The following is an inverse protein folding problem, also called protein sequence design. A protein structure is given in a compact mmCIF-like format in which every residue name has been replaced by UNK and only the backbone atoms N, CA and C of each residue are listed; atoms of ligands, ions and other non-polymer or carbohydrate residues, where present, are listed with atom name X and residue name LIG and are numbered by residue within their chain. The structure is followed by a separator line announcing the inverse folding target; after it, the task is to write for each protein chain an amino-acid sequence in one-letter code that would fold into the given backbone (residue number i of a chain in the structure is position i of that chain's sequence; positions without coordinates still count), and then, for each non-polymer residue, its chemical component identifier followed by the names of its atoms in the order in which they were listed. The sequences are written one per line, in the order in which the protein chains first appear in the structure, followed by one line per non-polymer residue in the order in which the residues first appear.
data_IF_733030296458
#
_entry.id   IF_733030296458
#
_cell.length_a   1.000
_cell.length_b   1.000
_cell.length_c   1.000
_cell.angle_alpha   90.00
_cell.angle_beta   90.00
_cell.angle_gamma   90.00
#
_symmetry.space_group_name_H-M   'P 1'
#
loop_
_entity.id
_entity.type
_entity.pdbx_description
1 polymer ?
#
# COMPACT_ATOMS: atom_id res chain seq x y z
N UNK A 1 -8.43 -17.95 -14.16
CA UNK A 1 -9.55 -16.76 -13.41
C UNK A 1 -9.98 -17.50 -12.52
N UNK A 2 -8.87 -16.98 -11.18
CA UNK A 2 -9.22 -16.75 -9.82
C UNK A 2 -9.45 -15.91 -9.26
N UNK A 3 -10.11 -15.03 -10.18
CA UNK A 3 -10.55 -13.36 -8.98
C UNK A 3 -11.42 -13.05 -8.22
N UNK A 4 -12.59 -13.82 -8.51
CA UNK A 4 -14.08 -14.44 -7.72
C UNK A 4 -13.74 -14.83 -5.96
N UNK A 5 -12.98 -15.33 -5.91
CA UNK A 5 -12.86 -15.61 -4.24
C UNK A 5 -12.66 -14.86 -3.28
N UNK A 6 -11.72 -13.78 -3.56
CA UNK A 6 -11.69 -12.56 -2.75
C UNK A 6 -12.51 -11.33 -3.16
N UNK A 7 -13.30 -11.17 -4.15
CA UNK A 7 -14.43 -10.45 -4.80
C UNK A 7 -15.85 -10.40 -4.19
N UNK A 8 -15.80 -11.96 -3.80
CA UNK A 8 -17.11 -12.19 -2.89
C UNK A 8 -16.99 -13.53 -1.84
N UNK A 9 -17.29 -13.22 -0.84
CA UNK A 9 -18.13 -11.73 0.08
C UNK A 9 -17.23 -10.76 0.43
N UNK A 10 -17.46 -9.82 0.29
CA UNK A 10 -16.82 -8.26 0.63
C UNK A 10 -16.10 -8.09 1.37
N UNK A 11 -16.38 -8.94 2.42
CA UNK A 11 -15.54 -8.76 3.70
C UNK A 11 -13.98 -9.50 3.68
N UNK A 12 -13.94 -10.69 2.81
CA UNK A 12 -12.55 -11.20 2.65
C UNK A 12 -12.10 -10.61 1.58
N UNK A 13 -12.17 -9.48 0.37
CA UNK A 13 -11.36 -8.62 0.60
C UNK A 13 -10.58 -7.61 1.58
N UNK A 14 -11.37 -7.14 2.44
CA UNK A 14 -11.16 -6.36 3.28
C UNK A 14 -10.32 -7.06 4.20
N UNK A 15 -10.09 -8.52 4.58
CA UNK A 15 -9.10 -9.53 5.07
C UNK A 15 -8.14 -9.51 4.78
N UNK A 16 -8.38 -9.66 3.40
CA UNK A 16 -7.29 -9.49 2.28
C UNK A 16 -6.16 -8.24 2.56
N UNK A 17 -7.10 -7.28 2.88
CA UNK A 17 -6.48 -5.64 2.34
C UNK A 17 -5.47 -5.63 4.12
N UNK A 18 -6.31 -5.91 5.04
CA UNK A 18 -5.24 -5.93 6.53
C UNK A 18 -4.44 -6.71 6.23
N UNK A 19 -4.54 -7.79 6.37
CA UNK A 19 -3.20 -9.14 5.93
C UNK A 19 -2.12 -8.52 5.28
N UNK A 20 -2.34 -8.15 4.25
CA UNK A 20 -1.43 -7.67 3.19
C UNK A 20 -0.75 -6.58 3.93
N UNK A 21 -1.37 -5.49 3.96
CA UNK A 21 -0.90 -4.20 5.33
C UNK A 21 -0.26 -4.69 6.10
N UNK A 22 -0.38 -5.39 7.25
CA UNK A 22 0.18 -6.42 8.59
C UNK A 22 1.78 -6.71 8.02
N UNK A 23 1.73 -7.83 6.94
CA UNK A 23 2.55 -8.33 5.96
C UNK A 23 3.71 -6.92 5.37
N UNK A 24 3.07 -6.43 5.08
CA UNK A 24 4.02 -5.50 4.66
C UNK A 24 4.69 -4.76 5.26
N UNK A 25 3.81 -3.81 6.84
CA UNK A 25 4.56 -3.81 7.91
C UNK A 25 5.63 -3.94 8.59
N UNK A 26 5.62 -5.35 8.71
CA UNK A 26 5.87 -6.38 9.91
C UNK A 26 7.52 -6.50 8.75
N UNK A 27 7.47 -6.92 7.31
CA UNK A 27 8.26 -6.93 6.25
C UNK A 27 8.75 -5.91 6.19
N UNK A 28 8.80 -4.51 6.61
CA UNK A 28 9.37 -3.21 5.91
C UNK A 28 10.18 -2.72 7.65
N UNK A 29 9.64 -3.58 8.69
CA UNK A 29 9.94 -3.31 10.33
C UNK A 29 10.95 -4.10 10.19
N UNK A 30 10.96 -5.80 10.02
CA UNK A 30 12.23 -6.56 10.32
C UNK A 30 13.73 -5.99 9.40
N UNK A 31 13.21 -5.43 7.84
CA UNK A 31 14.00 -5.34 7.03
C UNK A 31 14.61 -4.07 7.27
N UNK A 32 14.02 -2.75 8.17
CA UNK A 32 14.26 -1.78 8.48
C UNK A 32 16.05 -1.67 8.66
N UNK A 33 16.79 -2.61 8.92
CA UNK A 33 18.62 -2.27 8.70
C UNK A 33 19.19 -1.83 7.27
N UNK A 34 18.33 -3.32 6.51
CA UNK A 34 19.14 -3.73 5.31
C UNK A 34 18.32 -2.93 4.41
N UNK A 35 17.37 -1.85 4.25
CA UNK A 35 17.07 -0.83 3.48
C UNK A 35 18.08 0.30 3.32
N UNK A 36 18.56 0.39 2.30
CA UNK A 36 18.85 2.37 2.44
C UNK A 36 17.82 3.19 2.91
N UNK A 37 18.27 4.16 3.43
CA UNK A 37 17.68 5.34 3.63
C UNK A 37 16.78 5.83 2.56
N UNK A 38 15.84 6.23 3.01
CA UNK A 38 14.89 7.05 1.35
C UNK A 38 14.16 5.97 0.92
N UNK A 39 13.67 4.42 1.43
CA UNK A 39 12.56 3.51 0.94
C UNK A 39 11.56 3.66 2.31
N UNK A 40 10.95 4.27 2.33
CA UNK A 40 9.91 3.90 3.26
C UNK A 40 8.49 3.10 2.94
N UNK A 41 8.19 3.50 1.47
CA UNK A 41 7.07 2.59 0.94
C UNK A 41 7.47 1.56 0.53
N UNK A 42 8.05 1.05 0.22
CA UNK A 42 9.12 -0.01 -0.74
C UNK A 42 8.13 -1.37 -0.57
N UNK A 43 7.51 -1.94 0.56
CA UNK A 43 7.38 -3.10 0.73
C UNK A 43 5.79 -2.98 0.37
N UNK A 44 5.25 -1.84 0.93
CA UNK A 44 4.24 -1.65 0.67
C UNK A 44 2.68 -1.73 -1.01
N UNK A 45 3.85 -1.32 -1.72
CA UNK A 45 3.20 -1.73 -2.97
C UNK A 45 3.35 -2.52 -3.61
N UNK A 46 3.71 -3.45 -3.08
CA UNK A 46 3.48 -4.99 -3.68
C UNK A 46 2.18 -5.73 -3.14
N UNK A 47 2.13 -5.00 -1.91
CA UNK A 47 0.87 -5.22 -1.14
C UNK A 47 -0.19 -4.35 -1.44
N UNK A 48 -0.38 -3.78 -2.21
CA UNK A 48 -1.17 -2.29 -2.96
C UNK A 48 -1.83 -3.61 -4.28
N UNK A 49 -0.75 -3.70 -4.95
CA UNK A 49 -0.78 -4.11 -5.74
C UNK A 49 -1.69 -5.49 -5.99
N UNK A 50 -1.07 -6.59 -4.99
CA UNK A 50 -1.70 -7.93 -4.81
C UNK A 50 -3.35 -7.69 -4.43
N UNK A 51 -3.91 -6.55 -3.75
CA UNK A 51 -5.00 -6.36 -2.97
C UNK A 51 -5.80 -6.08 -4.60
N UNK A 52 -5.44 -4.91 -5.16
CA UNK A 52 -5.74 -4.34 -6.07
C UNK A 52 -6.43 -5.59 -7.18
N UNK A 53 -5.51 -6.42 -7.47
CA UNK A 53 -5.43 -7.63 -8.38
C UNK A 53 -6.67 -8.34 -7.68
N UNK A 54 -6.88 -8.68 -6.69
CA UNK A 54 -7.26 -10.19 -6.11
C UNK A 54 -9.12 -9.20 -5.70
N UNK A 55 -8.86 -8.41 -4.98
CA UNK A 55 -9.77 -7.97 -4.15
C UNK A 55 -10.52 -6.49 -4.77
N UNK A 56 -10.44 -5.80 -5.86
CA UNK A 56 -10.38 -4.87 -6.34
C UNK A 56 -10.39 -3.41 -5.54
N UNK A 57 -10.61 -2.41 -6.43
CA UNK A 57 -10.46 -1.57 -5.96
C UNK A 57 -11.12 -1.06 -4.83
N UNK A 58 -11.85 -1.22 -4.05
CA UNK A 58 -12.00 -0.65 -2.66
C UNK A 58 -11.70 -1.28 -1.43
N UNK A 59 -11.17 -2.21 -1.21
CA UNK A 59 -9.72 -2.97 -0.39
C UNK A 59 -8.64 -2.65 -0.86
N UNK A 60 -8.03 -1.97 -1.59
CA UNK A 60 -7.12 -1.82 -2.43
C UNK A 60 -6.56 -0.22 -1.91
N UNK A 61 -7.84 0.25 -2.14
CA UNK A 61 -7.80 1.67 -1.48
C UNK A 61 -7.43 1.40 -0.04
N UNK A 62 -8.20 0.95 0.96
CA UNK A 62 -7.88 0.98 2.40
C UNK A 62 -6.30 0.35 2.86
N UNK A 63 -5.84 -0.40 1.59
CA UNK A 63 -4.32 -0.86 2.14
C UNK A 63 -2.90 0.19 1.80
N UNK A 64 -3.52 0.89 0.55
CA UNK A 64 -2.93 1.74 0.49
C UNK A 64 -2.93 3.08 1.50
N UNK A 65 -3.88 3.23 1.97
CA UNK A 65 -4.30 4.30 2.54
C UNK A 65 -3.20 3.73 4.44
N UNK A 66 -3.68 2.76 4.73
CA UNK A 66 -2.86 2.22 5.87
C UNK A 66 -1.54 2.25 5.85
N UNK A 67 -1.34 2.10 4.42
CA UNK A 67 0.30 1.45 4.25
C UNK A 67 0.77 3.11 4.14
N UNK A 68 -0.08 4.29 3.39
CA UNK A 68 0.25 5.85 3.32
C UNK A 68 0.50 6.10 5.01
N UNK A 69 -0.35 6.22 6.03
CA UNK A 69 0.11 6.51 6.99
C UNK A 69 0.70 5.71 8.18
N UNK A 70 1.00 4.50 7.49
CA UNK A 70 2.10 3.83 8.16
C UNK A 70 3.58 4.10 8.25
N UNK A 71 3.81 4.51 7.20
CA UNK A 71 4.84 4.60 6.40
C UNK A 71 5.15 6.41 6.74
N UNK A 72 4.48 7.32 6.55
CA UNK A 72 4.37 8.54 7.31
C UNK A 72 4.73 8.40 8.37
N UNK A 73 4.38 8.02 9.39
CA UNK A 73 4.62 7.96 10.71
C UNK A 73 5.85 7.25 11.34
N UNK A 74 5.88 6.35 11.00
CA UNK A 74 7.13 5.48 11.64
C UNK A 74 8.46 5.39 10.71
N UNK A 75 8.76 6.19 9.33
CA UNK A 75 9.82 6.04 9.14
C UNK A 75 9.88 7.18 8.04
N UNK A 76 9.37 8.55 8.38
CA UNK A 76 9.47 9.91 7.29
C UNK A 76 9.50 10.75 8.43
N UNK A 77 10.82 11.35 8.32
CA UNK A 77 10.96 12.27 9.37
C UNK A 77 11.52 11.78 10.76
N UNK A 78 11.00 13.07 11.72
CA UNK A 78 11.17 12.33 13.47
C UNK A 78 9.67 12.19 13.43
N UNK A 79 9.75 11.50 14.62
CA UNK A 79 8.78 10.44 14.99
C UNK A 79 7.17 11.24 15.23
N UNK A 80 5.86 11.20 14.27
CA UNK A 80 4.87 11.83 14.37
C UNK A 80 4.53 12.15 12.63
N UNK A 81 4.13 13.12 12.58
CA UNK A 81 3.22 13.45 10.73
C UNK A 81 4.05 14.75 10.28
N UNK A 82 5.34 14.53 9.59
CA UNK A 82 6.57 15.16 9.62
C UNK A 82 5.53 16.26 8.36
N UNK A 83 5.90 17.37 7.98
CA UNK A 83 5.39 18.20 6.89
C UNK A 83 6.36 18.82 6.17
N UNK A 84 7.50 18.37 6.01
CA UNK A 84 8.71 18.88 5.43
C UNK A 84 8.19 18.64 3.56
N UNK A 85 9.23 19.31 2.78
CA UNK A 85 9.73 18.84 1.81
C UNK A 85 9.49 17.77 1.17
N UNK A 86 10.94 17.46 1.44
CA UNK A 86 11.08 15.91 1.67
C UNK A 86 10.12 14.69 1.36
N UNK A 87 9.38 15.14 2.62
CA UNK A 87 8.19 14.25 3.25
C UNK A 87 6.85 14.64 2.62
N UNK A 88 6.49 15.31 2.16
CA UNK A 88 5.80 16.06 1.22
C UNK A 88 5.80 15.14 -0.61
N UNK A 89 7.27 15.44 -0.93
CA UNK A 89 7.78 14.97 -1.68
C UNK A 89 7.72 13.14 -2.05
N UNK A 90 7.23 12.56 -0.78
CA UNK A 90 7.83 11.14 -0.48
C UNK A 90 6.65 10.96 -0.56
N UNK A 91 5.57 11.20 0.11
CA UNK A 91 4.23 10.88 0.34
C UNK A 91 3.39 11.27 -1.21
N UNK A 92 4.02 12.34 -1.65
CA UNK A 92 3.19 12.59 -3.01
C UNK A 92 3.38 11.37 -4.17
N UNK A 93 4.63 11.01 -3.79
CA UNK A 93 5.42 9.88 -5.17
C UNK A 93 4.75 8.78 -5.12
N UNK A 94 4.20 8.75 -3.30
CA UNK A 94 3.65 7.79 -3.02
C UNK A 94 2.29 7.16 -3.54
N UNK A 95 1.68 8.71 -3.19
CA UNK A 95 -0.10 8.28 -3.77
C UNK A 95 -0.03 8.34 -5.25
N UNK A 96 0.94 8.92 -5.86
CA UNK A 96 0.95 8.99 -7.59
C UNK A 96 0.81 7.41 -8.03
N UNK A 97 2.05 6.97 -7.28
CA UNK A 97 2.49 5.29 -7.81
C UNK A 97 1.23 4.56 -7.41
N UNK A 98 0.92 4.38 -6.10
CA UNK A 98 -0.23 3.53 -5.88
C UNK A 98 -1.49 3.73 -6.86
N UNK A 99 -1.75 5.30 -6.98
CA UNK A 99 -3.20 5.58 -7.77
C UNK A 99 -3.11 4.80 -9.09
N UNK A 100 -1.51 4.97 -9.70
CA UNK A 100 -1.15 4.69 -11.30
C UNK A 100 -1.20 2.52 -11.43
N UNK A 101 -1.15 2.49 -10.21
CA UNK A 101 -0.66 0.60 -10.33
C UNK A 101 -2.62 0.39 -9.76
N UNK A 102 -3.41 0.89 -9.06
CA UNK A 102 -4.46 0.72 -9.08
C UNK A 102 -5.09 1.21 -10.31
N UNK A 103 -5.30 2.43 -10.73
CA UNK A 103 -5.93 2.50 -12.13
C UNK A 103 -5.40 1.73 -13.39
N UNK A 104 -4.42 1.05 -13.09
CA UNK A 104 -4.10 -0.33 -14.40
C UNK A 104 -4.40 -1.52 -13.99
N UNK A 105 -4.28 -1.96 -12.42
CA UNK A 105 -4.92 -3.20 -12.43
C UNK A 105 -6.60 -3.30 -12.35
N UNK A 106 -7.03 -2.17 -12.07
CA UNK A 106 -8.71 -2.25 -11.92
C UNK A 106 -9.53 -1.81 -13.08
N UNK A 107 -8.58 -0.48 -13.19
CA UNK A 107 -9.46 0.14 -14.56
C UNK A 107 -9.07 -0.59 -15.77
N UNK A 108 -8.42 -1.19 -16.23
CA UNK A 108 -8.29 -2.02 -17.63
C UNK A 108 -8.15 -3.70 -17.21
N UNK A 109 -9.03 -4.11 -15.82
CA UNK A 109 -9.59 -4.78 -16.03
C UNK A 109 -11.04 -5.32 -16.35
N UNK A 110 -11.99 -4.43 -17.18
CA UNK A 110 -12.62 -4.28 -18.03
C UNK A 110 -12.66 -3.67 -19.29
N UNK A 111 -11.74 -3.20 -19.94
CA UNK A 111 -11.04 -3.21 -21.52
C UNK A 111 -11.01 -3.80 -22.35
#
# INVERSE_FOLDING_TARGET
MHHDIFRAPIWRGYALAILAWLVAFALRYALAHSFPPGFPYLTFFPAVVLVAYYAGLRPAILTATLSGLSAWWFWIGPTGFDLGVATLVAVGFYVFVVAVDIFFIVGMDGA
#
